data_IF_619286895462
#
_entry.id   IF_619286895462
#
_cell.length_a   1.000
_cell.length_b   1.000
_cell.length_c   1.000
_cell.angle_alpha   90.00
_cell.angle_beta   90.00
_cell.angle_gamma   90.00
#
_symmetry.space_group_name_H-M   'P 1'
#
loop_
_entity.id
_entity.type
_entity.pdbx_description
1 polymer ?
#
# COMPACT_ATOMS: atom_id res chain seq x y z
N UNK A 1 -28.84 9.18 -1.89
CA UNK A 1 -28.19 8.57 -1.14
C UNK A 1 -27.85 7.12 -2.21
N UNK A 2 -26.68 6.40 -2.31
CA UNK A 2 -26.17 5.41 -3.48
C UNK A 2 -25.54 4.29 -2.35
N UNK A 3 -26.34 2.93 -2.91
CA UNK A 3 -25.77 1.76 -2.35
C UNK A 3 -24.06 1.54 -2.76
N UNK A 4 -23.33 0.47 -1.82
CA UNK A 4 -21.97 0.59 -2.33
C UNK A 4 -21.89 -0.21 -3.65
N UNK A 5 -23.21 -1.21 -4.12
CA UNK A 5 -23.43 -1.46 -5.41
C UNK A 5 -23.24 -0.78 -6.45
N UNK A 6 -24.37 0.43 -6.12
CA UNK A 6 -23.91 1.43 -7.18
C UNK A 6 -22.94 2.34 -7.20
N UNK A 7 -22.71 2.08 -5.83
CA UNK A 7 -21.32 3.12 -6.29
C UNK A 7 -19.69 2.64 -6.97
N UNK A 8 -19.95 0.87 -6.43
CA UNK A 8 -19.36 -0.07 -7.30
C UNK A 8 -19.15 -0.49 -8.99
N UNK A 9 -20.68 -0.01 -9.43
CA UNK A 9 -20.45 -0.02 -10.61
C UNK A 9 -20.46 0.81 -11.59
N UNK A 10 -20.86 2.33 -10.98
CA UNK A 10 -20.53 3.89 -11.24
C UNK A 10 -18.78 4.08 -11.32
N UNK A 11 -18.21 3.54 -10.43
CA UNK A 11 -16.63 3.78 -10.40
C UNK A 11 -15.51 2.75 -10.87
N UNK A 12 -16.27 1.51 -11.80
CA UNK A 12 -15.98 0.29 -12.08
C UNK A 12 -14.49 -0.32 -11.19
N UNK A 13 -15.36 -0.71 -9.84
CA UNK A 13 -15.31 -1.13 -9.07
C UNK A 13 -15.55 -2.19 -8.56
N UNK A 14 -15.26 -3.46 -7.67
CA UNK A 14 -15.62 -4.28 -7.25
C UNK A 14 -16.33 -3.59 -5.82
N UNK A 15 -17.39 -4.62 -5.53
CA UNK A 15 -18.07 -3.98 -3.93
C UNK A 15 -17.15 -4.53 -3.01
N UNK A 16 -15.90 -5.02 -2.89
CA UNK A 16 -15.30 -5.76 -2.08
C UNK A 16 -14.33 -3.99 -1.99
N UNK A 17 -13.67 -3.48 -3.24
CA UNK A 17 -13.10 -2.39 -2.94
C UNK A 17 -13.44 -0.86 -2.48
N UNK A 18 -15.14 -1.28 -3.00
CA UNK A 18 -16.02 -0.06 -2.01
C UNK A 18 -16.12 0.44 -0.70
N UNK A 19 -15.91 -1.32 -0.31
CA UNK A 19 -15.98 -1.29 1.29
C UNK A 19 -14.47 -0.61 1.59
N UNK A 20 -13.50 -1.19 0.99
CA UNK A 20 -12.18 -0.86 1.49
C UNK A 20 -11.99 0.19 1.26
N UNK A 21 -12.38 1.35 0.31
CA UNK A 21 -12.15 2.99 0.44
C UNK A 21 -13.44 3.47 1.50
N UNK A 22 -13.91 2.86 1.89
CA UNK A 22 -15.05 3.15 2.90
C UNK A 22 -13.88 3.02 4.59
N UNK A 23 -13.78 2.31 4.60
CA UNK A 23 -12.55 1.86 5.55
C UNK A 23 -11.27 2.42 5.95
N UNK A 24 -11.20 3.13 4.90
CA UNK A 24 -10.36 4.03 5.49
C UNK A 24 -10.65 5.59 6.42
N UNK A 25 -9.45 5.94 7.32
CA UNK A 25 -9.81 7.01 8.23
C UNK A 25 -10.70 8.21 7.75
N UNK A 26 -10.13 8.64 6.62
CA UNK A 26 -11.03 9.66 5.99
C UNK A 26 -12.36 9.64 5.70
N UNK A 27 -12.66 8.64 4.85
CA UNK A 27 -14.08 7.79 4.65
C UNK A 27 -14.30 7.91 5.50
N UNK A 28 -14.22 6.69 6.76
CA UNK A 28 -15.42 5.91 7.40
C UNK A 28 -15.95 7.10 8.32
N UNK A 29 -15.80 8.15 8.78
CA UNK A 29 -16.89 9.45 9.67
C UNK A 29 -18.10 9.17 8.77
N UNK A 30 -18.08 9.75 7.35
CA UNK A 30 -19.10 10.35 6.51
C UNK A 30 -19.63 9.01 5.52
N UNK A 31 -19.82 8.04 6.38
CA UNK A 31 -20.66 6.69 6.01
C UNK A 31 -22.01 6.69 6.96
N UNK A 32 -22.80 6.81 6.19
CA UNK A 32 -24.13 6.40 6.73
C UNK A 32 -24.73 4.93 6.93
N UNK A 33 -25.34 4.47 7.56
CA UNK A 33 -26.00 3.24 8.18
C UNK A 33 -27.41 3.76 7.59
N UNK A 34 -28.20 3.08 7.05
CA UNK A 34 -30.00 2.93 6.38
C UNK A 34 -30.26 1.63 6.56
N UNK A 35 -31.00 1.40 7.69
CA UNK A 35 -31.62 -0.10 7.98
C UNK A 35 -30.17 -1.44 7.73
N UNK A 36 -29.05 -0.90 8.73
CA UNK A 36 -28.02 -1.91 8.47
C UNK A 36 -27.01 -1.90 7.45
N UNK A 37 -27.92 -1.05 5.87
CA UNK A 37 -26.84 -1.28 4.50
C UNK A 37 -26.16 0.29 4.46
N UNK A 38 -25.34 0.15 3.96
CA UNK A 38 -23.93 1.21 4.04
C UNK A 38 -24.80 2.23 3.12
N UNK A 39 -25.22 3.66 3.86
CA UNK A 39 -25.93 4.49 2.41
C UNK A 39 -24.66 5.69 2.23
N UNK A 40 -24.16 5.57 0.79
CA UNK A 40 -22.95 6.76 0.35
C UNK A 40 -23.74 8.23 0.18
N UNK A 41 -23.60 9.10 0.76
CA UNK A 41 -24.07 10.27 0.31
C UNK A 41 -23.46 10.87 -1.42
N UNK A 42 -24.06 11.85 -1.74
CA UNK A 42 -23.36 12.33 -2.74
C UNK A 42 -22.05 12.99 -2.96
N UNK A 43 -21.84 13.68 -2.06
CA UNK A 43 -20.79 14.48 -1.48
C UNK A 43 -19.68 13.24 -1.12
N UNK A 44 -20.04 12.08 -0.56
CA UNK A 44 -18.96 10.97 -0.54
C UNK A 44 -18.67 10.72 -1.66
N UNK A 45 -19.89 10.27 -2.43
CA UNK A 45 -19.50 10.02 -3.93
C UNK A 45 -18.43 10.44 -4.79
N UNK A 46 -18.71 12.49 -4.59
CA UNK A 46 -17.81 12.83 -5.36
C UNK A 46 -15.90 13.10 -4.79
N UNK A 47 -15.57 12.66 -3.31
CA UNK A 47 -14.50 12.48 -3.06
C UNK A 47 -14.08 11.34 -3.20
N UNK A 48 -15.10 9.70 -3.25
CA UNK A 48 -14.34 8.81 -3.91
C UNK A 48 -14.20 8.66 -5.57
N UNK A 49 -15.21 9.41 -6.14
CA UNK A 49 -14.63 9.53 -7.57
C UNK A 49 -13.54 10.31 -7.82
N UNK A 50 -12.93 11.54 -7.06
CA UNK A 50 -11.87 12.14 -7.03
C UNK A 50 -10.13 11.36 -6.33
N UNK A 51 -10.27 10.56 -5.70
CA UNK A 51 -9.60 9.70 -4.88
C UNK A 51 -9.00 8.37 -6.12
N UNK A 52 -10.53 7.92 -6.89
CA UNK A 52 -10.28 6.99 -7.86
C UNK A 52 -9.38 7.59 -9.12
N UNK A 53 -9.88 8.76 -9.50
CA UNK A 53 -8.85 9.23 -10.17
C UNK A 53 -7.72 9.54 -10.09
N UNK A 54 -7.74 10.34 -9.41
CA UNK A 54 -6.05 10.39 -8.70
C UNK A 54 -5.36 9.29 -8.82
N UNK A 55 -6.07 8.27 -8.41
CA UNK A 55 -4.84 6.57 -8.35
C UNK A 55 -4.68 6.55 -10.00
N UNK A 56 -5.82 6.44 -10.35
CA UNK A 56 -5.91 6.35 -11.68
C UNK A 56 -4.68 7.25 -12.71
N UNK A 57 -4.86 8.59 -12.21
CA UNK A 57 -4.01 9.43 -13.31
C UNK A 57 -2.76 9.07 -12.92
N UNK A 58 -1.87 8.91 -11.65
CA UNK A 58 -0.63 8.37 -10.59
C UNK A 58 -0.33 7.12 -11.55
N UNK A 59 -1.49 6.42 -11.89
CA UNK A 59 -0.91 5.04 -12.44
C UNK A 59 -0.29 5.44 -14.09
N UNK A 60 -1.08 5.90 -14.71
CA UNK A 60 -0.49 6.30 -15.71
C UNK A 60 0.52 7.34 -16.19
N UNK A 61 0.37 8.32 -15.34
CA UNK A 61 1.63 8.99 -15.87
C UNK A 61 3.13 7.54 -14.94
N UNK A 62 2.95 6.92 -14.15
CA UNK A 62 4.13 5.84 -13.59
C UNK A 62 4.06 4.60 -14.95
N UNK A 63 3.10 4.19 -15.81
CA UNK A 63 2.81 3.27 -16.65
C UNK A 63 3.38 4.49 -18.26
N UNK A 64 2.98 5.58 -18.31
CA UNK A 64 4.04 6.55 -19.44
C UNK A 64 5.35 6.82 -19.55
N UNK A 65 5.60 6.47 -17.95
CA UNK A 65 7.26 6.98 -17.78
C UNK A 65 7.76 5.25 -18.18
N UNK A 66 7.36 4.07 -17.84
CA UNK A 66 7.79 3.08 -18.15
C UNK A 66 7.49 2.78 -19.72
N UNK A 67 6.41 3.20 -20.23
CA UNK A 67 5.78 3.31 -22.10
C UNK A 67 7.18 4.06 -22.19
N UNK A 68 7.24 5.02 -21.81
CA UNK A 68 8.48 6.13 -22.68
C UNK A 68 9.96 4.96 -22.29
N UNK A 69 10.09 4.08 -21.13
CA UNK A 69 11.29 3.21 -21.25
C UNK A 69 10.83 1.97 -21.80
N UNK A 70 9.69 1.92 -22.47
CA UNK A 70 9.32 1.10 -23.01
C UNK A 70 9.38 0.99 -24.87
N UNK A 71 8.90 1.96 -24.99
CA UNK A 71 9.03 2.70 -26.60
C UNK A 71 10.74 2.77 -27.12
N UNK A 72 11.30 2.90 -26.46
CA UNK A 72 13.10 2.54 -26.77
C UNK A 72 13.21 1.38 -27.26
N UNK A 73 12.95 0.11 -26.84
CA UNK A 73 13.10 -1.31 -26.49
C UNK A 73 12.25 -1.80 -27.07
N UNK A 74 10.84 -1.49 -28.12
CA UNK A 74 9.81 -2.03 -28.81
C UNK A 74 9.99 -1.45 -30.34
N UNK A 75 10.81 -1.61 -31.36
CA UNK A 75 10.30 -1.83 -33.22
C UNK A 75 11.50 -2.41 -33.66
N UNK A 76 12.79 -3.82 -33.29
CA UNK A 76 12.59 -4.33 -34.62
C UNK A 76 12.42 -5.11 -35.25
N UNK A 77 11.55 -4.59 -36.42
CA UNK A 77 10.46 -5.17 -37.13
C UNK A 77 11.94 -6.12 -38.02
N UNK A 78 12.27 -6.92 -38.17
CA UNK A 78 13.01 -8.05 -38.76
C UNK A 78 12.42 -8.13 -40.29
N UNK A 79 12.67 -6.90 -41.15
CA UNK A 79 12.56 -7.23 -42.77
C UNK A 79 13.89 -7.93 -42.98
N UNK A 80 13.72 -9.23 -43.66
CA UNK A 80 14.64 -10.01 -44.02
C UNK A 80 15.60 -9.23 -45.12
N UNK A 81 16.72 -8.19 -44.50
CA UNK A 81 17.57 -7.65 -45.60
C UNK A 81 18.74 -9.04 -45.60
N UNK A 82 19.44 -8.86 -47.15
CA UNK A 82 20.68 -10.38 -47.06
C UNK A 82 21.49 -9.60 -46.38
N UNK A 83 21.82 -8.58 -45.79
CA UNK A 83 23.24 -8.28 -44.62
C UNK A 83 22.81 -7.98 -43.47
N UNK A 84 21.75 -9.01 -42.94
CA UNK A 84 21.65 -9.70 -41.27
C UNK A 84 22.53 -9.85 -40.56
N UNK A 85 23.13 -8.78 -40.24
CA UNK A 85 24.30 -8.99 -38.73
C UNK A 85 23.74 -9.75 -37.89
N UNK A 86 23.42 -11.28 -37.67
CA UNK A 86 23.10 -11.73 -36.43
C UNK A 86 23.74 -10.92 -35.48
N UNK A 87 24.97 -11.14 -35.22
CA UNK A 87 25.98 -10.74 -34.47
C UNK A 87 25.44 -8.84 -33.50
N UNK A 88 25.11 -8.56 -34.14
CA UNK A 88 24.91 -7.07 -33.79
C UNK A 88 23.89 -7.27 -33.08
N UNK A 89 22.56 -7.62 -33.62
CA UNK A 89 21.58 -7.55 -33.04
C UNK A 89 21.42 -8.54 -31.62
N UNK A 90 22.71 -9.75 -31.87
CA UNK A 90 22.25 -10.32 -30.38
C UNK A 90 23.46 -9.47 -29.40
N UNK A 91 24.11 -8.43 -29.49
CA UNK A 91 24.95 -7.59 -29.24
C UNK A 91 23.94 -6.48 -28.63
N UNK A 92 22.68 -5.95 -29.24
CA UNK A 92 21.71 -5.23 -28.63
C UNK A 92 20.85 -5.67 -27.76
N UNK A 93 20.61 -7.27 -28.10
CA UNK A 93 19.68 -7.99 -26.78
C UNK A 93 20.40 -8.17 -25.96
N UNK A 94 21.60 -8.40 -25.96
CA UNK A 94 22.66 -8.04 -24.52
C UNK A 94 22.48 -7.36 -23.93
N UNK A 95 23.05 -6.20 -24.29
CA UNK A 95 22.91 -4.78 -23.76
C UNK A 95 21.48 -4.34 -23.00
N UNK A 96 20.04 -4.71 -23.88
CA UNK A 96 19.28 -4.42 -23.15
C UNK A 96 18.97 -5.33 -22.08
N UNK A 97 19.34 -6.70 -21.65
CA UNK A 97 19.35 -7.82 -21.11
C UNK A 97 20.14 -6.98 -19.79
N UNK A 98 21.24 -6.76 -19.80
CA UNK A 98 22.34 -6.35 -18.85
C UNK A 98 21.30 -4.84 -18.21
N UNK A 99 20.88 -3.70 -18.64
CA UNK A 99 20.41 -2.66 -18.46
C UNK A 99 19.09 -3.35 -17.75
N UNK A 100 18.30 -4.33 -17.76
CA UNK A 100 17.28 -4.84 -17.33
C UNK A 100 17.76 -5.32 -15.92
N UNK A 101 18.94 -5.84 -15.99
CA UNK A 101 19.81 -6.89 -14.86
C UNK A 101 20.20 -5.65 -13.71
N UNK A 102 20.54 -4.70 -14.47
CA UNK A 102 20.83 -3.37 -13.12
C UNK A 102 19.86 -2.54 -12.44
N UNK A 103 18.36 -2.42 -13.15
CA UNK A 103 17.36 -2.18 -13.09
C UNK A 103 16.90 -3.48 -11.93
N UNK A 104 17.08 -4.42 -11.98
CA UNK A 104 16.82 -5.10 -11.15
C UNK A 104 17.24 -5.44 -9.53
N UNK A 105 19.18 -5.22 -10.03
CA UNK A 105 19.52 -4.53 -8.89
C UNK A 105 19.22 -3.51 -8.17
N UNK A 106 19.57 -2.67 -8.90
CA UNK A 106 18.97 -1.36 -7.79
C UNK A 106 17.55 -1.58 -7.17
N UNK A 107 16.32 -2.32 -7.58
CA UNK A 107 15.34 -2.30 -6.81
C UNK A 107 15.42 -3.27 -5.92
N UNK A 108 16.33 -4.52 -6.03
CA UNK A 108 16.52 -5.53 -4.89
C UNK A 108 17.47 -4.31 -3.46
N UNK A 109 18.42 -4.04 -3.90
CA UNK A 109 18.82 -3.39 -2.74
C UNK A 109 18.14 -2.58 -2.12
N UNK A 110 17.50 -1.58 -2.72
CA UNK A 110 16.53 -0.89 -2.25
C UNK A 110 15.60 -1.34 -1.49
N UNK A 111 15.08 -2.77 -1.69
CA UNK A 111 14.28 -3.08 -1.08
C UNK A 111 14.87 -4.05 -0.01
N UNK A 112 15.92 -4.38 0.24
CA UNK A 112 16.80 -5.32 1.13
C UNK A 112 17.20 -3.92 2.61
N UNK A 113 17.40 -2.75 2.16
CA UNK A 113 17.32 -1.78 2.63
C UNK A 113 16.56 -1.32 3.67
N UNK A 114 14.83 -1.12 2.85
CA UNK A 114 13.78 -1.21 3.41
C UNK A 114 13.71 -2.32 4.58
N UNK A 115 13.66 -3.55 3.78
CA UNK A 115 13.41 -4.54 5.02
C UNK A 115 14.04 -4.77 6.26
N UNK A 116 15.29 -4.47 6.41
CA UNK A 116 16.24 -4.25 7.13
C UNK A 116 15.91 -2.90 8.47
N UNK A 117 15.64 -2.20 7.91
CA UNK A 117 14.76 -1.15 9.06
C UNK A 117 13.61 -0.91 9.20
N UNK A 118 12.35 -2.38 8.65
CA UNK A 118 11.29 -2.72 9.41
C UNK A 118 11.89 -3.64 10.19
N UNK A 119 12.73 -4.36 10.04
CA UNK A 119 13.24 -5.25 10.94
C UNK A 119 13.57 -4.55 12.43
N UNK A 120 14.65 -3.42 12.20
CA UNK A 120 15.08 -2.90 13.31
C UNK A 120 13.92 -2.33 14.15
N UNK A 121 12.92 -0.94 13.59
CA UNK A 121 11.60 -0.94 14.01
C UNK A 121 10.46 -1.95 14.87
N UNK A 122 10.46 -3.25 13.94
CA UNK A 122 9.81 -4.31 14.78
C UNK A 122 10.62 -4.64 16.28
N UNK A 123 12.01 -4.78 15.96
CA UNK A 123 12.69 -5.42 17.87
C UNK A 123 12.44 -4.00 18.21
N UNK A 124 12.55 -2.60 17.90
CA UNK A 124 12.16 -1.71 19.13
C UNK A 124 10.91 -1.96 19.46
N UNK A 125 9.76 -1.68 18.57
CA UNK A 125 8.16 -2.10 19.07
C UNK A 125 8.30 -3.11 20.20
N UNK A 126 8.83 -4.09 20.12
CA UNK A 126 8.69 -5.59 20.73
C UNK A 126 9.21 -5.24 21.93
N UNK A 127 10.75 -4.67 22.39
CA UNK A 127 11.03 -4.03 23.30
C UNK A 127 9.64 -3.14 24.45
N UNK A 128 9.19 -2.46 23.32
CA UNK A 128 8.60 -1.21 24.19
C UNK A 128 7.28 -1.33 24.30
N UNK A 129 6.81 -3.06 24.10
CA UNK A 129 5.60 -3.92 24.34
C UNK A 129 6.44 -4.65 25.64
N UNK A 130 7.07 -5.22 25.86
CA UNK A 130 7.48 -5.72 27.19
C UNK A 130 8.04 -4.83 28.20
N UNK A 131 8.41 -3.34 27.75
CA UNK A 131 8.55 -2.63 28.91
C UNK A 131 7.12 -2.27 29.38
N UNK A 132 6.11 -1.93 28.43
CA UNK A 132 4.58 -1.68 28.70
C UNK A 132 4.09 -2.74 29.40
N UNK A 133 4.33 -4.06 29.11
CA UNK A 133 3.78 -4.81 30.02
C UNK A 133 4.20 -5.15 31.57
N UNK A 134 5.83 -4.95 31.83
CA UNK A 134 6.64 -4.62 33.30
C UNK A 134 5.74 -3.54 33.97
N UNK A 135 5.38 -2.55 33.37
CA UNK A 135 4.90 -1.30 34.15
C UNK A 135 3.24 -1.44 34.17
N UNK A 136 2.77 -2.31 33.65
CA UNK A 136 0.93 -2.75 33.56
C UNK A 136 1.27 -3.82 35.11
N UNK A 137 2.10 -4.92 35.27
CA UNK A 137 2.52 -5.79 36.38
C UNK A 137 2.87 -4.90 37.63
N UNK A 138 3.55 -3.83 37.51
CA UNK A 138 3.87 -2.71 38.52
C UNK A 138 3.03 -2.27 39.14
N UNK A 139 2.28 -1.56 38.05
CA UNK A 139 0.79 -0.90 38.72
C UNK A 139 -0.39 -1.83 39.41
N UNK A 140 -0.19 -3.39 38.82
CA UNK A 140 -1.47 -3.96 39.56
C UNK A 140 -0.54 -4.30 40.72
N UNK A 141 0.06 -4.09 41.07
CA UNK A 141 1.18 -4.60 42.08
C UNK A 141 0.76 -3.74 43.22
N UNK A 142 0.94 -2.15 42.74
CA UNK A 142 0.36 -1.47 43.97
C UNK A 142 -0.91 -0.60 43.55
N UNK A 143 -1.65 -1.01 42.77
CA UNK A 143 -3.34 -0.93 43.01
C UNK A 143 -3.90 -2.22 44.22
N UNK A 144 -2.87 -3.62 44.41
CA UNK A 144 -3.20 -4.59 44.81
C UNK A 144 -3.00 -4.34 46.33
N UNK A 145 -1.50 -3.89 46.25
CA UNK A 145 -1.11 -3.12 48.04
C UNK A 145 -1.56 -1.99 48.43
N UNK A 146 -2.10 -0.72 47.82
CA UNK A 146 -2.99 0.22 48.00
C UNK A 146 -4.42 -0.48 48.72
N UNK A 147 -5.44 -1.40 47.93
CA UNK A 147 -6.58 -1.86 48.06
C UNK A 147 -6.30 -2.34 49.61
N UNK A 148 -5.43 -3.50 50.27
CA UNK A 148 -5.33 -4.20 51.35
C UNK A 148 -4.56 -3.23 52.42
N UNK A 149 -4.20 -2.26 52.16
CA UNK A 149 -3.98 -1.00 52.61
C UNK A 149 -4.89 -0.33 53.89
N UNK A 150 -5.63 -0.19 52.79
CA UNK A 150 -7.48 0.40 52.67
C UNK A 150 -8.35 -0.56 53.74
N UNK A 151 -8.03 -1.97 53.21
CA UNK A 151 -8.72 -2.86 54.03
C UNK A 151 -8.57 -2.75 55.53
N UNK A 152 -7.57 -2.69 55.55
CA UNK A 152 -6.36 -3.01 57.19
C UNK A 152 -6.51 -1.66 58.19
N UNK A 153 -7.32 -0.73 57.37
CA UNK A 153 -7.30 0.46 58.19
C UNK A 153 -5.89 0.98 58.53
N UNK A 154 -4.41 0.83 57.48
CA UNK A 154 -3.88 1.58 57.77
C UNK A 154 -3.39 2.61 56.46
N UNK A 155 -3.75 3.82 57.11
CA UNK A 155 -3.55 4.94 55.89
C UNK A 155 -2.12 5.18 55.77
#
# INVERSE_FOLDING_TARGET
>A
MKTAQEVANELDLTRTEVYNLLRKKRFSPLVKKNGGQVAISNELFILLEEEIKSKRNNIKQQEDKLLAKKNTITDVKTEKSPDFNIIEVLQNQIKLKDNQITILNDVITNNLKRIKNLEEKNHEFIKLHEELNNLKLVIDSIQTKKKRKRLLGVF
#
